data_IF_968585273440
#
_entry.id   IF_968585273440
#
_cell.length_a   1.000
_cell.length_b   1.000
_cell.length_c   1.000
_cell.angle_alpha   90.00
_cell.angle_beta   90.00
_cell.angle_gamma   90.00
#
_symmetry.space_group_name_H-M   'P 1'
#
loop_
_entity.id
_entity.type
_entity.pdbx_description
1 polymer ?
#
# COMPACT_ATOMS: atom_id res chain seq x y z
N UNK A 1 2.34 16.84 16.07
CA UNK A 1 3.47 15.94 16.90
C UNK A 1 4.62 15.65 16.06
N UNK A 2 6.03 15.23 17.47
CA UNK A 2 7.36 15.01 16.61
C UNK A 2 6.94 13.68 15.97
N UNK A 3 7.62 13.34 15.22
CA UNK A 3 7.65 11.61 14.24
C UNK A 3 9.28 10.88 15.40
N UNK A 4 8.33 9.81 16.45
CA UNK A 4 8.89 9.40 16.94
C UNK A 4 8.11 8.11 17.47
N UNK A 5 7.96 7.19 16.30
CA UNK A 5 7.61 5.88 16.12
C UNK A 5 7.70 4.88 17.70
N UNK A 6 6.59 4.98 18.21
CA UNK A 6 6.52 3.40 19.24
C UNK A 6 7.20 1.88 18.11
N UNK A 7 8.09 1.13 18.51
CA UNK A 7 8.28 -0.22 18.30
C UNK A 7 7.03 -0.97 19.36
N UNK A 8 6.58 -1.89 18.24
CA UNK A 8 5.66 -3.51 19.21
C UNK A 8 6.65 -4.21 19.54
N UNK A 9 6.12 -4.63 21.10
CA UNK A 9 6.93 -5.75 21.17
C UNK A 9 7.28 -6.96 20.63
N UNK A 10 8.24 -7.69 20.50
CA UNK A 10 8.48 -9.08 19.93
C UNK A 10 7.52 -9.87 20.14
N UNK A 11 7.33 -10.99 19.44
CA UNK A 11 6.02 -11.98 19.60
C UNK A 11 5.02 -11.07 19.50
N UNK A 12 4.38 -10.07 19.81
CA UNK A 12 3.07 -9.83 19.89
C UNK A 12 1.89 -10.29 19.05
N UNK A 13 0.66 -10.67 19.46
CA UNK A 13 -0.25 -11.20 18.61
C UNK A 13 -0.26 -10.48 17.72
N UNK A 14 -1.27 -11.08 16.33
CA UNK A 14 -1.12 -10.13 15.16
C UNK A 14 -2.40 -9.46 15.34
N UNK A 15 -2.31 -8.09 15.11
CA UNK A 15 -3.43 -7.20 15.30
C UNK A 15 -4.47 -7.63 13.92
N UNK A 16 -3.86 -8.01 12.99
CA UNK A 16 -4.72 -8.53 11.62
C UNK A 16 -4.93 -9.40 11.43
N UNK A 17 -6.30 -10.06 11.29
CA UNK A 17 -6.31 -11.35 11.44
C UNK A 17 -7.07 -11.73 9.63
N UNK A 18 -5.72 -12.26 9.11
CA UNK A 18 -6.49 -12.50 7.73
C UNK A 18 -6.74 -14.00 7.82
N UNK A 19 -8.09 -14.01 6.91
CA UNK A 19 -8.78 -15.37 6.89
C UNK A 19 -8.61 -16.35 5.95
N UNK A 20 -8.14 -17.76 5.75
CA UNK A 20 -7.85 -18.30 4.49
C UNK A 20 -8.84 -19.33 4.73
N UNK A 21 -8.91 -20.09 3.27
CA UNK A 21 -9.66 -21.18 2.59
C UNK A 21 -9.16 -22.31 3.57
N UNK A 22 -10.54 -23.15 3.95
CA UNK A 22 -10.26 -24.39 4.47
C UNK A 22 -8.55 -24.94 4.27
N UNK A 23 -7.88 -25.36 4.60
CA UNK A 23 -6.84 -25.93 4.25
C UNK A 23 -5.20 -25.54 4.31
N UNK A 24 -5.82 -24.20 4.43
CA UNK A 24 -4.68 -23.38 4.10
C UNK A 24 -4.17 -22.52 5.33
N UNK A 25 -2.34 -22.34 5.50
CA UNK A 25 -2.39 -21.40 7.10
C UNK A 25 -2.55 -20.85 7.05
N UNK A 26 -3.25 -19.50 7.66
CA UNK A 26 -3.95 -18.28 7.85
C UNK A 26 -1.98 -17.55 8.08
N UNK A 27 -2.11 -16.12 6.96
CA UNK A 27 -0.86 -15.08 6.95
C UNK A 27 -0.66 -14.99 8.53
N UNK A 28 0.77 -14.64 8.41
CA UNK A 28 1.30 -13.90 9.85
C UNK A 28 1.19 -12.76 9.45
N UNK A 29 0.76 -12.13 10.20
CA UNK A 29 0.76 -10.13 10.16
C UNK A 29 1.44 -10.23 11.42
N UNK A 30 2.53 -9.41 11.41
CA UNK A 30 3.60 -8.93 12.26
C UNK A 30 3.57 -7.90 12.08
N UNK A 31 3.74 -7.01 13.58
CA UNK A 31 3.69 -5.71 13.49
C UNK A 31 4.63 -4.88 14.09
N UNK A 32 4.90 -4.00 12.95
CA UNK A 32 6.62 -3.42 13.30
C UNK A 32 6.37 -2.01 14.45
N UNK A 33 5.91 -0.89 13.66
CA UNK A 33 6.18 0.44 14.21
C UNK A 33 4.59 0.98 14.17
N UNK A 34 4.27 2.12 15.57
CA UNK A 34 3.17 2.65 15.57
C UNK A 34 3.40 4.25 15.94
N UNK A 35 2.77 4.83 15.28
CA UNK A 35 2.71 6.72 15.64
C UNK A 35 1.59 7.19 15.72
N UNK A 36 1.27 7.86 16.78
CA UNK A 36 0.35 8.50 17.17
C UNK A 36 0.36 9.72 16.10
N UNK A 37 -1.29 9.43 15.73
CA UNK A 37 -1.71 10.97 14.87
C UNK A 37 -3.17 11.40 15.39
N UNK A 38 -3.36 12.77 14.17
CA UNK A 38 -4.47 13.91 14.76
C UNK A 38 -5.02 13.84 13.27
N UNK A 39 -4.72 13.02 12.18
CA UNK A 39 -5.13 13.10 10.78
C UNK A 39 -6.51 11.69 11.25
N UNK A 40 -8.14 12.52 10.33
CA UNK A 40 -8.67 11.06 10.46
C UNK A 40 -8.62 10.45 9.19
N UNK A 41 -9.76 9.14 9.26
CA UNK A 41 -9.76 7.82 8.08
C UNK A 41 -9.71 8.71 6.73
N UNK A 42 -10.10 9.65 6.24
CA UNK A 42 -10.74 10.22 4.88
C UNK A 42 -9.13 10.77 4.52
N UNK A 43 -8.14 11.15 5.43
CA UNK A 43 -7.29 11.88 5.11
C UNK A 43 -6.23 10.67 5.10
N UNK A 44 -6.06 9.59 5.96
CA UNK A 44 -5.66 8.05 6.13
C UNK A 44 -5.58 7.77 4.45
N UNK A 45 -7.07 7.27 3.79
CA UNK A 45 -7.39 6.76 2.35
C UNK A 45 -7.08 7.79 1.69
N UNK A 46 -6.84 8.69 1.43
CA UNK A 46 -6.27 9.77 0.51
C UNK A 46 -5.24 9.64 0.50
N UNK A 47 -4.14 9.39 1.84
CA UNK A 47 -2.55 9.74 1.20
C UNK A 47 -2.50 8.16 0.70
N UNK A 48 -3.16 6.71 1.32
CA UNK A 48 -2.59 5.61 1.05
C UNK A 48 -2.95 5.52 -0.90
N UNK A 49 -4.23 6.36 -1.48
CA UNK A 49 -4.40 6.22 -2.84
C UNK A 49 -2.96 7.17 -3.40
N UNK A 50 -2.92 8.61 -2.86
CA UNK A 50 -1.57 8.84 -3.45
C UNK A 50 -0.70 8.17 -3.44
N UNK A 51 -0.04 7.82 -2.55
CA UNK A 51 0.95 6.37 -2.35
C UNK A 51 0.66 5.38 -3.43
N UNK A 52 -0.12 5.11 -3.81
CA UNK A 52 -0.58 3.76 -4.79
C UNK A 52 -0.35 4.55 -6.13
N UNK A 53 -0.97 5.46 -6.36
CA UNK A 53 -0.83 6.05 -7.89
C UNK A 53 0.86 6.71 -8.29
N UNK A 54 1.38 7.12 -7.16
CA UNK A 54 2.62 7.68 -6.95
C UNK A 54 4.03 7.07 -6.28
N UNK A 55 4.29 5.36 -6.35
CA UNK A 55 5.18 4.70 -5.60
C UNK A 55 6.17 5.41 -5.35
N UNK A 56 6.85 6.56 -6.15
CA UNK A 56 8.00 7.30 -6.22
C UNK A 56 8.11 8.00 -4.93
N UNK A 57 7.04 8.34 -4.34
CA UNK A 57 6.92 9.10 -3.05
C UNK A 57 7.00 8.54 -1.70
N UNK A 58 7.25 6.82 -1.93
CA UNK A 58 7.89 6.10 -0.83
C UNK A 58 9.34 5.02 -1.22
N UNK A 59 9.91 5.54 -2.31
CA UNK A 59 10.89 5.41 -2.82
C UNK A 59 11.48 5.55 -4.44
N UNK A 60 12.59 5.93 -4.04
CA UNK A 60 13.77 6.23 -5.21
C UNK A 60 13.69 5.33 -6.06
N UNK A 61 13.84 3.85 -6.00
CA UNK A 61 13.84 3.18 -6.65
C UNK A 61 12.62 2.85 -7.69
N UNK A 62 12.00 3.31 -7.89
CA UNK A 62 10.40 3.56 -8.11
C UNK A 62 10.40 4.97 -9.14
N UNK A 63 10.07 4.49 -10.58
CA UNK A 63 10.01 5.43 -11.29
C UNK A 63 8.23 6.57 -11.61
N UNK A 64 7.35 4.97 -11.35
CA UNK A 64 5.79 5.39 -10.73
C UNK A 64 5.31 4.30 -11.01
N UNK A 65 3.97 4.68 -11.19
CA UNK A 65 2.88 2.81 -11.05
C UNK A 65 2.27 2.88 -11.46
N UNK A 66 1.92 2.72 -13.00
CA UNK A 66 0.33 2.31 -13.55
C UNK A 66 -0.67 1.92 -13.30
N UNK A 67 -1.71 2.49 -12.68
CA UNK A 67 -3.03 1.84 -12.07
C UNK A 67 -3.87 1.18 -13.26
N UNK A 68 -3.40 -0.29 -13.60
CA UNK A 68 -4.14 -1.32 -14.45
C UNK A 68 -5.61 -1.23 -13.99
N UNK A 69 -6.14 -1.28 -12.64
CA UNK A 69 -7.14 -1.53 -12.18
C UNK A 69 -8.11 -1.11 -11.09
N UNK A 70 -8.95 -0.18 -10.90
CA UNK A 70 -9.65 0.45 -9.53
C UNK A 70 -10.81 0.28 -9.65
N UNK A 71 -12.05 -0.68 -8.55
CA UNK A 71 -13.02 -1.05 -8.39
C UNK A 71 -13.94 -0.23 -7.62
N UNK A 72 -13.48 1.67 -7.90
CA UNK A 72 -14.45 2.53 -7.40
C UNK A 72 -15.99 2.63 -6.76
N UNK A 73 -16.32 2.76 -5.85
CA UNK A 73 -18.03 2.16 -5.46
C UNK A 73 -18.23 3.96 -6.21
N UNK A 74 -19.22 3.28 -7.53
CA UNK A 74 -19.77 4.96 -7.90
C UNK A 74 -19.31 5.60 -9.37
N UNK A 75 -18.60 4.95 -9.73
CA UNK A 75 -17.82 5.40 -11.33
C UNK A 75 -18.59 3.91 -12.61
N UNK A 76 -20.03 4.04 -12.36
CA UNK A 76 -20.27 3.42 -13.23
C UNK A 76 -20.31 3.75 -14.86
N UNK A 77 -19.51 4.78 -15.03
CA UNK A 77 -19.11 5.52 -16.18
C UNK A 77 -17.72 5.36 -16.51
N UNK A 78 -16.81 4.82 -15.89
CA UNK A 78 -15.63 4.44 -16.77
C UNK A 78 -15.22 2.94 -16.88
N UNK A 79 -16.31 2.45 -17.73
CA UNK A 79 -16.49 1.41 -18.64
C UNK A 79 -15.69 1.39 -19.44
N UNK A 80 -15.42 2.81 -20.37
CA UNK A 80 -14.92 3.04 -21.47
C UNK A 80 -13.42 2.93 -21.87
N UNK A 81 -12.60 3.04 -20.14
CA UNK A 81 -11.05 2.94 -20.32
C UNK A 81 -10.42 2.26 -19.27
N UNK A 82 -10.93 1.90 -18.31
CA UNK A 82 -10.86 0.52 -17.52
C UNK A 82 -11.31 -0.40 -17.03
N UNK A 83 -10.54 -1.66 -17.34
CA UNK A 83 -10.62 -2.94 -17.00
C UNK A 83 -12.38 -3.66 -16.71
N UNK A 84 -13.04 -4.35 -17.47
CA UNK A 84 -14.12 -4.90 -16.39
C UNK A 84 -13.65 -6.29 -15.65
N UNK A 85 -14.39 -6.18 -14.81
CA UNK A 85 -14.24 -6.96 -14.10
C UNK A 85 -13.36 -8.66 -14.73
N UNK A 86 -13.94 -8.86 -15.92
CA UNK A 86 -14.02 -10.10 -16.81
C UNK A 86 -12.25 -9.47 -17.51
N UNK A 87 -11.65 -8.85 -17.93
CA UNK A 87 -10.78 -8.01 -17.98
C UNK A 87 -9.52 -8.42 -16.87
N UNK A 88 -9.64 -8.45 -15.70
CA UNK A 88 -8.43 -8.72 -14.97
C UNK A 88 -8.02 -9.95 -15.04
N UNK A 89 -8.77 -11.21 -15.35
CA UNK A 89 -8.07 -12.23 -15.80
C UNK A 89 -7.00 -12.22 -16.80
N UNK A 90 -6.81 -11.10 -17.32
CA UNK A 90 -5.88 -11.20 -18.73
C UNK A 90 -4.70 -10.07 -18.06
N UNK A 91 -4.77 -9.45 -16.87
CA UNK A 91 -3.32 -8.99 -16.06
C UNK A 91 -2.40 -9.50 -15.12
N UNK A 92 -3.18 -10.74 -15.02
CA UNK A 92 -1.70 -12.01 -14.25
C UNK A 92 -3.09 -13.42 -14.10
N UNK A 93 -2.98 -14.34 -14.79
CA UNK A 93 -3.38 -15.36 -14.01
C UNK A 93 -3.43 -15.65 -12.90
N UNK A 94 -2.66 -15.07 -12.16
CA UNK A 94 -1.85 -14.81 -10.67
C UNK A 94 -2.30 -14.16 -9.32
N UNK A 95 -3.47 -13.70 -10.02
CA UNK A 95 -3.84 -12.63 -8.86
C UNK A 95 -4.11 -13.57 -7.83
N UNK A 96 -3.64 -12.22 -6.83
CA UNK A 96 -3.56 -13.14 -5.38
C UNK A 96 -5.05 -13.11 -4.63
N UNK A 97 -5.46 -14.52 -3.76
CA UNK A 97 -6.74 -14.06 -3.70
C UNK A 97 -7.09 -13.31 -2.93
N UNK A 98 -8.43 -13.24 -2.95
CA UNK A 98 -9.15 -12.00 -2.29
C UNK A 98 -8.85 -11.92 -0.81
N UNK A 99 -8.60 -11.27 -0.16
CA UNK A 99 -8.36 -11.20 1.46
C UNK A 99 -9.42 -10.94 2.08
N UNK A 100 -9.98 -11.65 2.75
CA UNK A 100 -11.07 -11.96 4.22
C UNK A 100 -10.31 -11.17 5.72
N UNK A 101 -10.41 -10.34 6.27
CA UNK A 101 -10.08 -9.44 7.47
C UNK A 101 -10.81 -9.64 7.92
N UNK A 102 -10.61 -10.62 9.15
CA UNK A 102 -11.55 -10.09 10.46
C UNK A 102 -12.21 -9.50 11.04
N UNK A 103 -13.47 -9.05 11.18
CA UNK A 103 -14.02 -7.98 11.22
C UNK A 103 -13.84 -6.39 10.60
N UNK A 104 -13.61 -6.67 9.55
CA UNK A 104 -13.40 -5.27 8.73
C UNK A 104 -14.28 -5.91 7.41
N UNK A 105 -14.71 -4.70 6.83
CA UNK A 105 -15.34 -5.41 4.97
C UNK A 105 -14.46 -4.65 4.15
N UNK A 106 -14.44 -5.46 3.02
CA UNK A 106 -13.16 -4.98 1.46
C UNK A 106 -14.43 -3.48 1.04
N UNK A 107 -13.38 -2.35 1.24
CA UNK A 107 -14.22 -0.99 0.04
C UNK A 107 -13.82 -0.59 -0.85
N UNK A 108 -12.60 -1.41 -1.16
CA UNK A 108 -11.65 -1.28 -2.48
C UNK A 108 -10.50 -1.68 -3.02
N UNK A 109 -10.23 -2.46 -4.22
CA UNK A 109 -9.07 -2.81 -4.84
C UNK A 109 -8.41 -2.37 -5.68
N UNK A 110 -7.65 -1.82 -5.88
CA UNK A 110 -6.65 -1.09 -6.86
C UNK A 110 -5.33 -2.23 -7.70
N UNK A 111 -5.24 -2.72 -8.55
CA UNK A 111 -3.89 -3.07 -8.92
C UNK A 111 -3.12 -1.80 -9.72
N UNK A 112 -1.48 -1.99 -8.87
CA UNK A 112 -0.89 -1.23 -10.34
C UNK A 112 0.19 -2.23 -10.65
N UNK A 113 0.92 -1.65 -12.07
CA UNK A 113 2.20 -1.87 -11.92
C UNK A 113 3.32 -1.13 -11.11
N UNK A 114 4.09 -1.56 -10.86
CA UNK A 114 5.28 -0.64 -10.12
C UNK A 114 6.10 -0.82 -11.44
N UNK A 115 7.01 0.39 -11.91
CA UNK A 115 8.24 0.48 -12.78
C UNK A 115 9.25 1.15 -12.33
N UNK A 116 10.52 0.15 -11.96
CA UNK A 116 11.66 1.08 -12.22
C UNK A 116 12.06 1.90 -12.42
N UNK A 117 12.77 2.37 -12.13
CA UNK A 117 14.05 4.00 -12.77
C UNK A 117 15.18 2.83 -13.56
N UNK A 118 15.42 1.79 -12.77
CA UNK A 118 16.43 1.08 -14.13
C UNK A 118 15.46 -0.45 -14.57
N UNK A 119 15.19 -0.21 -15.79
CA UNK A 119 14.46 -1.52 -15.96
C UNK A 119 15.06 -2.76 -16.67
N UNK A 120 16.54 -2.16 -16.50
CA UNK A 120 17.42 -3.43 -17.14
C UNK A 120 17.91 -4.24 -15.80
N UNK A 121 17.79 -3.30 -14.51
CA UNK A 121 18.47 -4.21 -13.35
C UNK A 121 17.32 -4.89 -12.59
N UNK A 122 15.96 -4.40 -12.82
CA UNK A 122 14.55 -5.30 -11.93
C UNK A 122 13.61 -5.16 -13.18
N UNK A 123 12.87 -6.26 -13.66
CA UNK A 123 11.37 -5.62 -14.22
C UNK A 123 9.93 -4.84 -13.14
N UNK A 124 9.50 -4.61 -13.92
CA UNK A 124 8.20 -4.32 -13.34
C UNK A 124 7.63 -5.37 -12.75
N UNK A 125 6.92 -5.11 -11.95
CA UNK A 125 5.73 -5.99 -11.28
C UNK A 125 4.23 -5.38 -10.50
N UNK A 126 3.16 -6.10 -10.75
CA UNK A 126 1.91 -5.76 -10.24
C UNK A 126 2.23 -6.30 -8.90
N UNK A 127 1.33 -5.00 -8.25
CA UNK A 127 0.87 -5.12 -6.92
C UNK A 127 -0.50 -5.00 -7.00
N UNK A 128 -1.25 -5.69 -5.77
CA UNK A 128 -2.60 -5.28 -5.28
C UNK A 128 -3.00 -4.67 -3.95
N UNK A 129 -3.65 -3.92 -4.00
CA UNK A 129 -3.60 -2.45 -2.89
C UNK A 129 -5.09 -2.90 -2.26
N UNK A 130 -5.27 -3.22 -1.48
CA UNK A 130 -7.17 -3.60 -1.03
C UNK A 130 -7.00 -2.66 0.63
N UNK A 131 -8.09 -2.28 0.08
CA UNK A 131 -8.88 -0.86 1.29
C UNK A 131 -9.82 -1.83 2.26
N UNK A 132 -9.45 -1.57 3.65
CA UNK A 132 -10.20 -2.82 4.21
C UNK A 132 -10.95 -1.78 5.41
N UNK A 133 -12.19 -1.55 5.85
CA UNK A 133 -12.59 -0.60 6.70
C UNK A 133 -13.37 -1.93 8.08
N UNK A 134 -13.46 -1.49 9.43
CA UNK A 134 -14.21 -2.10 10.59
C UNK A 134 -15.46 -1.98 10.42
N UNK A 135 -16.32 -3.17 9.96
CA UNK A 135 -17.80 -2.96 10.40
C UNK A 135 -18.14 -1.94 11.67
N UNK A 136 -18.89 -1.34 11.78
CA UNK A 136 -19.55 -0.99 12.71
C UNK A 136 -20.02 -2.38 13.48
N UNK A 137 -20.04 -1.86 14.88
CA UNK A 137 -20.56 -2.74 16.17
C UNK A 137 -21.71 -2.96 16.00
N UNK A 138 -22.59 -4.51 15.36
CA UNK A 138 -23.82 -4.49 15.77
C UNK A 138 -23.76 -4.98 16.86
N UNK A 139 -24.27 -4.07 18.00
CA UNK A 139 -25.00 -4.82 19.50
C UNK A 139 -24.07 -5.43 20.03
N UNK A 140 -23.45 -4.80 20.62
CA UNK A 140 -22.97 -5.11 21.99
C UNK A 140 -22.22 -4.13 22.73
N UNK A 141 -22.66 -4.40 24.40
CA UNK A 141 -22.93 -3.23 24.67
C UNK A 141 -21.37 -2.99 25.62
N UNK A 142 -20.23 -3.37 25.36
CA UNK A 142 -18.84 -3.44 26.20
C UNK A 142 -17.47 -3.12 25.74
N UNK A 143 -18.03 -2.68 24.69
CA UNK A 143 -15.97 -2.10 24.10
C UNK A 143 -16.22 -0.59 23.21
N UNK A 144 -16.02 0.21 23.21
CA UNK A 144 -15.68 1.64 22.71
C UNK A 144 -15.88 2.11 21.48
N UNK A 145 -17.29 2.04 20.94
CA UNK A 145 -18.30 2.03 19.98
C UNK A 145 -18.13 3.22 19.33
N UNK A 146 -17.13 3.66 19.20
CA UNK A 146 -16.34 5.45 18.92
C UNK A 146 -14.97 4.84 17.99
N UNK A 147 -14.46 3.56 18.02
CA UNK A 147 -13.28 3.41 17.65
C UNK A 147 -13.96 2.63 16.27
N UNK A 148 -13.05 3.16 14.92
CA UNK A 148 -12.90 3.18 13.57
C UNK A 148 -11.06 2.68 13.13
N UNK A 149 -11.56 1.76 12.64
CA UNK A 149 -10.28 1.13 11.70
C UNK A 149 -9.91 1.21 10.33
N UNK A 150 -9.34 1.68 9.54
CA UNK A 150 -9.18 1.87 7.99
C UNK A 150 -7.38 0.69 7.89
N UNK A 151 -7.70 -0.24 7.45
CA UNK A 151 -6.77 -1.03 6.96
C UNK A 151 -6.00 -0.90 5.14
N UNK A 152 -4.85 -0.86 4.88
CA UNK A 152 -4.55 -0.87 3.12
C UNK A 152 -3.40 -2.17 3.33
N UNK A 153 -4.08 -2.57 2.50
CA UNK A 153 -2.70 -3.85 2.01
C UNK A 153 -2.28 -3.80 0.85
N UNK A 154 -0.67 -3.90 1.00
CA UNK A 154 -0.21 -4.06 -0.20
C UNK A 154 0.54 -5.98 -0.83
N UNK A 155 -0.05 -6.55 -1.83
CA UNK A 155 0.50 -7.70 -1.74
C UNK A 155 1.07 -7.90 -3.44
N UNK A 156 2.17 -8.43 -3.26
CA UNK A 156 3.30 -8.12 -4.27
C UNK A 156 2.52 -9.10 -5.05
N UNK A 157 2.59 -9.24 -6.31
CA UNK A 157 2.53 -10.49 -7.32
C UNK A 157 4.04 -11.11 -8.19
N UNK A 158 4.26 -12.06 -6.56
CA UNK A 158 5.10 -13.11 -6.31
C UNK A 158 5.26 -13.94 -5.73
N UNK A 159 5.54 -15.24 -6.26
CA UNK A 159 5.19 -16.82 -5.81
C UNK A 159 6.00 -16.94 -4.47
N UNK A 160 7.59 -16.52 -4.56
CA UNK A 160 8.50 -16.70 -3.70
C UNK A 160 9.33 -15.38 -3.83
N UNK A 161 9.87 -15.54 -2.50
CA UNK A 161 10.98 -14.12 -2.01
C UNK A 161 12.37 -14.33 -3.51
N UNK A 162 12.48 -15.20 -4.07
CA UNK A 162 13.28 -15.24 -5.34
C UNK A 162 13.00 -14.12 -6.27
N UNK A 163 11.73 -14.55 -6.67
CA UNK A 163 11.03 -13.24 -7.59
C UNK A 163 11.05 -12.05 -7.34
N UNK A 164 11.21 -11.67 -6.23
CA UNK A 164 11.25 -10.36 -5.55
C UNK A 164 12.03 -9.27 -6.07
N UNK A 165 12.03 -8.32 -6.98
CA UNK A 165 12.55 -7.54 -7.14
C UNK A 165 13.20 -6.60 -6.49
N UNK A 166 14.66 -6.31 -6.56
CA UNK A 166 15.65 -5.12 -5.96
C UNK A 166 15.32 -4.04 -5.09
N UNK A 167 13.80 -3.10 -5.91
CA UNK A 167 13.20 -2.33 -5.20
C UNK A 167 12.06 -2.45 -3.71
N UNK A 168 11.72 -3.61 -3.65
CA UNK A 168 10.57 -4.25 -3.03
C UNK A 168 11.10 -4.92 -1.87
N UNK A 169 10.92 -4.63 -0.55
CA UNK A 169 11.40 -5.73 0.49
C UNK A 169 10.70 -7.21 0.47
N UNK A 170 11.36 -8.13 0.51
CA UNK A 170 10.91 -9.38 0.56
C UNK A 170 10.04 -9.79 1.22
N UNK A 171 8.87 -9.61 1.24
CA UNK A 171 7.36 -9.97 1.78
C UNK A 171 6.55 -10.32 1.28
N UNK A 172 5.28 -11.01 1.57
CA UNK A 172 4.05 -12.00 0.90
C UNK A 172 2.99 -10.37 1.09
N UNK A 173 3.36 -9.42 2.02
CA UNK A 173 2.55 -8.71 2.15
C UNK A 173 3.15 -7.19 3.43
N UNK A 174 2.27 -5.82 2.90
CA UNK A 174 2.97 -4.47 3.73
C UNK A 174 1.43 -4.04 3.98
N UNK A 175 0.86 -4.13 5.03
CA UNK A 175 0.14 -3.21 5.44
C UNK A 175 0.31 -2.26 6.42
N UNK A 176 -1.06 -1.10 6.28
CA UNK A 176 -1.19 0.19 7.32
C UNK A 176 -2.31 -0.20 7.39
N UNK A 177 -2.46 0.19 8.97
CA UNK A 177 -3.50 0.05 9.64
C UNK A 177 -3.14 1.59 10.15
N UNK A 178 -4.69 2.32 9.97
CA UNK A 178 -5.01 2.99 11.20
C UNK A 178 -6.09 2.72 11.43
N UNK A 179 -6.23 3.89 13.35
CA UNK A 179 -7.15 2.89 13.88
C UNK A 179 -7.30 4.85 14.65
N UNK A 180 -8.84 5.04 14.63
CA UNK A 180 -9.44 6.35 14.55
C UNK A 180 -10.67 6.28 16.00
N UNK A 181 -9.90 7.34 16.84
CA UNK A 181 -10.87 7.71 17.71
C UNK A 181 -12.23 8.98 17.14
N UNK A 182 -12.94 8.88 17.00
CA UNK A 182 -14.11 10.17 16.56
C UNK A 182 -14.13 11.21 17.89
N UNK A 183 -14.40 10.30 19.05
CA UNK A 183 -14.81 11.45 20.78
C UNK A 183 -13.51 12.20 21.16
N UNK A 184 -12.53 11.54 20.68
CA UNK A 184 -11.10 12.27 21.34
C UNK A 184 -10.62 13.01 20.47
N UNK A 185 -10.62 12.98 18.69
CA UNK A 185 -10.00 13.00 17.96
C UNK A 185 -8.30 12.78 17.94
N UNK A 186 -8.28 11.44 18.21
CA UNK A 186 -6.75 11.00 18.53
C UNK A 186 -6.92 9.71 17.50
N UNK A 187 -6.05 9.25 16.83
CA UNK A 187 -5.99 8.32 16.15
C UNK A 187 -4.22 7.82 16.25
N UNK A 188 -4.31 6.34 15.68
CA UNK A 188 -2.55 5.97 15.17
C UNK A 188 -2.75 5.41 14.43
N UNK A 189 -1.68 5.62 13.03
CA UNK A 189 -1.31 4.72 11.97
C UNK A 189 0.35 3.68 12.20
N UNK A 190 -0.05 3.00 11.56
CA UNK A 190 0.90 1.47 11.94
C UNK A 190 1.27 0.48 11.20
N UNK A 191 2.32 0.25 10.83
CA UNK A 191 3.07 -0.67 9.90
C UNK A 191 2.88 -1.89 10.38
N UNK A 192 2.56 -2.87 9.22
CA UNK A 192 2.63 -4.39 9.60
C UNK A 192 3.08 -5.07 8.49
N UNK A 193 4.33 -6.19 8.46
CA UNK A 193 4.31 -7.13 7.04
C UNK A 193 3.95 -8.73 7.33
N UNK A 194 3.85 -9.17 6.64
CA UNK A 194 3.55 -9.96 5.96
C UNK A 194 4.76 -11.26 5.42
N UNK A 195 6.00 -12.13 6.37
CA UNK A 195 7.05 -12.70 5.84
C UNK A 195 6.88 -14.01 5.18
N UNK A 196 7.98 -14.08 3.96
CA UNK A 196 7.51 -15.44 2.90
C UNK A 196 8.06 -16.32 3.92
N UNK A 197 8.56 -16.87 4.92
CA UNK A 197 8.95 -17.93 5.99
C UNK A 197 9.55 -17.27 7.24
N UNK A 198 9.55 -17.82 8.69
CA UNK A 198 9.94 -17.13 9.68
C UNK A 198 11.39 -17.16 9.77
N UNK A 199 11.60 -16.56 8.38
CA UNK A 199 13.68 -16.60 8.21
C UNK A 199 13.75 -14.99 8.06
N UNK A 200 12.64 -14.49 7.81
CA UNK A 200 12.91 -12.76 7.78
C UNK A 200 12.02 -12.29 8.66
N UNK A 201 13.08 -12.85 9.71
CA UNK A 201 12.36 -12.05 11.49
C UNK A 201 12.13 -10.58 10.77
N UNK A 202 11.27 -9.70 11.59
CA UNK A 202 11.58 -8.25 11.67
C UNK A 202 12.64 -7.48 12.08
N UNK A 203 13.33 -8.53 12.54
CA UNK A 203 15.34 -7.94 12.91
C UNK A 203 15.75 -7.88 11.43
N UNK A 204 15.57 -7.95 10.31
CA UNK A 204 16.44 -7.93 9.06
C UNK A 204 16.30 -6.27 9.58
N UNK A 205 17.46 -5.28 9.96
CA UNK A 205 17.93 -3.94 9.74
C UNK A 205 17.32 -3.45 8.00
N UNK A 206 17.17 -3.59 7.00
CA UNK A 206 16.69 -3.44 5.89
C UNK A 206 15.33 -2.87 6.16
N UNK A 207 14.81 -4.39 6.58
CA UNK A 207 13.15 -4.38 6.46
C UNK A 207 12.29 -3.18 7.82
N UNK A 208 13.58 -3.46 9.11
CA UNK A 208 12.93 -2.34 9.43
C UNK A 208 13.24 -0.89 9.14
N UNK A 209 14.31 -0.33 8.45
CA UNK A 209 14.34 0.73 8.08
C UNK A 209 13.27 0.84 6.92
N UNK A 210 12.77 -0.26 6.11
CA UNK A 210 11.89 -0.13 5.35
C UNK A 210 10.25 0.47 5.86
N UNK A 211 10.27 -0.27 6.78
CA UNK A 211 9.01 -0.22 7.86
C UNK A 211 9.05 1.36 8.63
N UNK A 212 10.07 1.97 9.43
CA UNK A 212 10.06 2.96 9.66
C UNK A 212 10.21 3.99 8.62
N UNK A 213 10.64 3.95 7.07
CA UNK A 213 10.36 4.94 6.18
C UNK A 213 9.17 4.98 5.84
N UNK A 214 8.57 4.18 5.12
CA UNK A 214 7.25 4.21 5.36
C UNK A 214 6.08 4.88 6.15
N UNK A 215 6.54 4.58 7.69
CA UNK A 215 5.38 5.17 8.52
C UNK A 215 5.44 6.71 8.66
N UNK A 216 7.24 7.15 8.42
CA UNK A 216 7.18 8.39 8.30
C UNK A 216 6.60 9.09 7.29
N UNK A 217 6.70 8.54 6.31
CA UNK A 217 6.41 9.25 5.14
C UNK A 217 4.99 9.44 4.95
N UNK A 218 3.81 8.34 5.44
CA UNK A 218 2.59 8.39 5.87
C UNK A 218 2.52 9.56 7.08
N UNK A 219 2.87 9.22 8.06
CA UNK A 219 2.85 10.61 9.08
C UNK A 219 2.74 11.81 8.62
N UNK A 220 4.16 11.86 7.40
CA UNK A 220 4.54 13.77 7.58
C UNK A 220 3.44 14.17 6.46
N UNK A 221 2.92 12.98 5.18
CA UNK A 221 2.04 13.13 4.29
C UNK A 221 0.45 13.83 5.11
N UNK A 222 0.51 12.94 6.29
CA UNK A 222 -1.34 13.04 7.05
C UNK A 222 -0.83 14.27 7.36
N UNK A 223 0.04 14.39 8.41
CA UNK A 223 -0.06 15.87 9.34
C UNK A 223 -0.03 17.11 8.07
N UNK A 224 0.91 16.93 6.88
CA UNK A 224 0.93 17.94 6.22
C UNK A 224 -0.39 18.24 5.46
N UNK A 225 -1.06 17.23 5.20
CA UNK A 225 -2.64 17.54 5.04
C UNK A 225 -3.47 17.78 5.47
N UNK A 226 -3.56 17.54 6.92
CA UNK A 226 -4.49 18.36 7.62
C UNK A 226 -4.13 19.86 8.34
N UNK A 227 -2.91 20.04 7.73
CA UNK A 227 -2.74 21.46 7.96
C UNK A 227 -2.57 22.35 7.24
N UNK A 228 -3.31 21.72 5.89
CA UNK A 228 -3.94 22.58 4.65
C UNK A 228 -2.75 22.62 3.48
N UNK A 229 -1.94 21.73 3.65
CA UNK A 229 -0.64 21.48 2.93
C UNK A 229 -1.11 22.29 1.38
N UNK A 230 -1.55 23.05 0.51
CA UNK A 230 -1.64 22.79 -0.94
C UNK A 230 -0.37 22.50 -1.17
N UNK A 231 -0.18 21.93 -2.56
CA UNK A 231 1.17 22.34 -3.12
C UNK A 231 1.22 23.41 -4.36
N UNK A 232 2.30 24.16 -4.05
CA UNK A 232 1.97 25.85 -4.27
C UNK A 232 2.76 25.66 -6.12
N UNK A 233 2.75 24.92 -6.45
CA UNK A 233 3.48 24.41 -7.84
C UNK A 233 2.74 23.47 -9.05
N UNK A 234 2.51 24.52 -9.80
CA UNK A 234 1.50 23.97 -10.74
C UNK A 234 2.35 24.08 -12.34
N UNK A 235 2.61 23.18 -12.81
CA UNK A 235 3.93 23.04 -13.81
C UNK A 235 2.61 23.10 -14.98
N UNK A 236 2.38 24.38 -16.18
CA UNK A 236 2.12 23.76 -17.35
C UNK A 236 2.40 22.37 -17.88
N UNK A 237 1.51 22.00 -18.42
CA UNK A 237 1.67 20.63 -18.32
C UNK A 237 1.30 20.71 -19.88
N UNK A 238 2.23 20.63 -21.06
CA UNK A 238 2.05 20.28 -22.65
C UNK A 238 2.15 19.18 -23.04
N UNK A 239 2.88 18.04 -22.43
CA UNK A 239 2.15 16.47 -22.20
C UNK A 239 1.94 15.91 -21.13
N UNK A 240 0.89 14.71 -20.89
CA UNK A 240 0.75 14.37 -19.89
C UNK A 240 1.58 13.36 -19.62
N UNK A 241 2.12 13.68 -18.14
CA UNK A 241 3.19 13.32 -17.67
C UNK A 241 3.77 11.29 -18.12
N UNK A 242 2.59 11.02 -18.07
CA UNK A 242 3.18 9.24 -18.02
C UNK A 242 3.49 9.19 -19.87
N UNK A 243 2.66 10.23 -20.87
CA UNK A 243 2.96 10.01 -22.21
C UNK A 243 4.85 10.69 -22.49
N UNK A 244 4.81 11.74 -21.25
CA UNK A 244 6.28 11.84 -21.76
C UNK A 244 7.32 10.88 -20.98
N UNK A 245 6.63 10.31 -19.72
CA UNK A 245 8.25 9.14 -19.08
C UNK A 245 7.73 7.90 -20.15
N UNK A 246 7.03 7.47 -20.94
CA UNK A 246 7.09 6.52 -21.67
C UNK A 246 7.91 6.73 -22.79
N UNK A 247 7.99 7.99 -23.37
CA UNK A 247 8.92 8.28 -24.12
C UNK A 247 10.09 8.66 -24.36
N UNK A 248 10.55 9.10 -22.78
CA UNK A 248 11.63 9.14 -21.87
C UNK A 248 12.72 7.88 -21.82
N UNK A 249 11.70 6.82 -21.18
CA UNK A 249 12.51 5.24 -21.10
C UNK A 249 12.66 4.62 -22.52
N UNK A 250 11.72 4.52 -22.98
CA UNK A 250 11.74 4.48 -24.77
C UNK A 250 13.18 4.97 -25.30
N UNK A 251 13.26 6.21 -25.51
CA UNK A 251 14.66 7.30 -25.84
C UNK A 251 16.09 6.26 -25.04
N UNK A 252 15.72 6.51 -23.68
CA UNK A 252 17.11 5.98 -22.60
C UNK A 252 17.59 4.73 -23.05
N UNK A 253 16.55 3.75 -23.43
CA UNK A 253 16.67 1.98 -23.99
C UNK A 253 17.45 2.42 -25.06
N UNK A 254 16.77 2.76 -26.03
CA UNK A 254 17.57 3.20 -27.19
C UNK A 254 19.16 3.47 -27.31
N UNK A 255 19.00 4.69 -26.59
CA UNK A 255 20.37 4.93 -26.71
C UNK A 255 21.24 4.05 -25.82
N UNK A 256 21.28 3.80 -25.16
CA UNK A 256 21.91 2.83 -24.46
C UNK A 256 22.10 1.16 -25.14
N UNK A 257 21.15 0.66 -25.75
CA UNK A 257 21.41 -0.33 -27.21
C UNK A 257 22.81 0.33 -27.89
N UNK A 258 22.97 2.10 -28.35
CA UNK A 258 23.58 2.04 -29.46
C UNK A 258 24.94 2.57 -28.90
N UNK A 259 25.22 2.36 -27.55
CA UNK A 259 26.89 2.61 -26.96
C UNK A 259 27.34 1.03 -26.53
N UNK A 260 26.44 -0.49 -26.87
CA UNK A 260 27.41 -1.00 -27.04
C UNK A 260 27.73 -1.76 -28.25
#
# INVERSE_FOLDING_TARGET
>A
MAFAPEEFAQGRSPIIHELCSPGVEAPHWEPLYRQACTFGPEIFTQRMVTFIRNPNLNTTWLFRGDVLFDDKPGDEEAVEGNGTREQLGYFDTEWPERRVVAGMSRTRTMVRRLIPRNQMRDAPMNQTCEFHRSSAPQDDASADSSKVSTLVIYVPHARSAEEMPFYHPKVQGIAHLHEWNAATNQGSVSVHFHPYAADIVIMDEKLRRVGYHLLERLYKHGHNSLNGYTKRVHHDTVIPQPRFQDRYSALKDKSEEACL
#
